data_IF_377401215624
#
_entry.id   IF_377401215624
#
_cell.length_a   1.000
_cell.length_b   1.000
_cell.length_c   1.000
_cell.angle_alpha   90.00
_cell.angle_beta   90.00
_cell.angle_gamma   90.00
#
_symmetry.space_group_name_H-M   'P 1'
#
loop_
_entity.id
_entity.type
_entity.pdbx_description
1 polymer ?
#
# COMPACT_ATOMS: atom_id res chain seq x y z
N UNK A 1 -4.19 16.87 -8.13
CA UNK A 1 -2.75 17.13 -8.47
C UNK A 1 -2.33 17.30 -7.35
N UNK A 2 -0.63 16.59 -7.11
CA UNK A 2 -0.06 16.59 -5.79
C UNK A 2 0.89 17.82 -5.98
N UNK A 3 0.28 18.81 -5.30
CA UNK A 3 1.36 19.82 -4.87
C UNK A 3 2.84 20.21 -4.66
N UNK A 4 3.70 19.25 -5.33
CA UNK A 4 4.82 18.75 -5.25
C UNK A 4 5.55 18.51 -6.55
N UNK A 5 7.31 18.84 -6.41
CA UNK A 5 7.76 18.26 -7.42
C UNK A 5 8.25 16.69 -6.85
N UNK A 6 7.57 16.44 -8.20
CA UNK A 6 7.64 14.57 -7.93
C UNK A 6 8.35 13.81 -8.26
N UNK A 7 9.56 14.54 -9.25
CA UNK A 7 11.10 14.31 -9.61
C UNK A 7 12.04 14.24 -8.62
N UNK A 8 11.65 14.45 -7.35
CA UNK A 8 12.66 14.16 -6.61
C UNK A 8 12.80 13.31 -5.71
N UNK A 9 11.34 12.52 -5.57
CA UNK A 9 10.67 11.56 -5.00
C UNK A 9 11.65 10.33 -5.41
N UNK A 10 12.30 9.46 -4.29
CA UNK A 10 13.02 7.98 -4.79
C UNK A 10 12.34 7.07 -3.96
N UNK A 11 11.23 7.42 -2.34
CA UNK A 11 10.57 6.33 -2.21
C UNK A 11 9.30 6.84 -1.70
N UNK A 12 8.53 5.86 -2.00
CA UNK A 12 6.88 5.42 -1.34
C UNK A 12 6.41 4.25 -0.41
N UNK A 13 6.15 4.74 0.66
CA UNK A 13 5.91 4.29 2.31
C UNK A 13 4.25 4.09 2.86
N UNK A 14 3.59 3.08 2.26
CA UNK A 14 2.28 3.25 2.77
C UNK A 14 2.50 2.59 3.84
N UNK A 15 0.86 3.16 4.58
CA UNK A 15 0.06 1.84 5.65
C UNK A 15 -0.68 1.32 4.68
N UNK A 16 -1.29 0.17 5.68
CA UNK A 16 -2.20 -0.74 4.97
C UNK A 16 -3.23 -0.56 5.12
N UNK A 17 -3.71 -0.48 6.59
CA UNK A 17 -5.42 -0.58 6.75
C UNK A 17 -6.11 0.72 6.18
N UNK A 18 -6.96 0.57 5.41
CA UNK A 18 -7.35 2.50 4.91
C UNK A 18 -6.27 3.01 3.85
N UNK A 19 -5.11 2.42 3.54
CA UNK A 19 -4.98 2.75 2.42
C UNK A 19 -4.36 2.29 1.17
N UNK A 20 -3.44 0.79 1.27
CA UNK A 20 -3.47 -0.32 0.30
C UNK A 20 -4.90 -1.49 0.42
N UNK A 21 -5.70 -1.47 2.03
CA UNK A 21 -6.32 -1.94 2.49
C UNK A 21 -7.70 -1.25 2.31
N UNK A 22 -9.06 -1.65 2.21
CA UNK A 22 -10.09 -0.53 2.49
C UNK A 22 -10.27 -0.17 3.81
N UNK A 23 -10.51 0.75 4.54
CA UNK A 23 -10.74 1.46 5.60
C UNK A 23 -11.88 0.14 6.00
N UNK A 24 -12.73 -0.22 5.89
CA UNK A 24 -13.59 -1.21 6.25
C UNK A 24 -13.08 -2.67 5.81
N UNK A 25 -12.98 -3.59 6.70
CA UNK A 25 -12.42 -5.25 5.98
C UNK A 25 -13.52 -6.05 6.67
N UNK A 26 -13.65 -6.97 6.32
CA UNK A 26 -14.42 -8.48 6.60
C UNK A 26 -13.58 -8.81 7.77
N UNK A 27 -13.99 -9.30 8.72
CA UNK A 27 -13.35 -9.97 9.55
C UNK A 27 -13.69 -11.51 9.65
N UNK A 28 -12.07 -12.35 9.46
CA UNK A 28 -12.04 -13.63 9.10
C UNK A 28 -12.77 -14.61 10.79
N UNK A 29 -13.51 -15.68 10.50
CA UNK A 29 -14.18 -16.19 11.55
C UNK A 29 -13.17 -16.87 12.91
N UNK A 30 -11.68 -16.47 12.67
CA UNK A 30 -11.06 -16.77 13.65
C UNK A 30 -10.51 -15.39 13.97
N UNK A 31 -10.99 -14.66 14.18
CA UNK A 31 -11.13 -13.09 14.23
C UNK A 31 -10.15 -12.33 13.83
N UNK A 32 -9.62 -12.55 12.88
CA UNK A 32 -8.34 -12.11 12.07
C UNK A 32 -8.86 -11.08 10.73
N UNK A 33 -8.69 -9.82 10.54
CA UNK A 33 -8.77 -8.99 9.47
C UNK A 33 -8.33 -9.33 8.26
N UNK A 34 -9.72 -9.99 7.30
CA UNK A 34 -9.45 -9.83 6.34
C UNK A 34 -9.14 -8.73 4.95
N UNK A 35 -7.55 -8.41 4.85
CA UNK A 35 -7.48 -7.17 4.19
C UNK A 35 -7.68 -7.57 2.45
N UNK A 36 -8.11 -6.60 2.00
CA UNK A 36 -7.93 -6.66 0.78
C UNK A 36 -6.94 -6.08 -0.02
N UNK A 37 -6.78 -6.55 -1.57
CA UNK A 37 -5.63 -5.53 -2.17
C UNK A 37 -6.46 -4.93 -3.70
N UNK A 38 -5.85 -3.83 -4.08
CA UNK A 38 -6.30 -3.48 -5.50
C UNK A 38 -5.12 -3.98 -6.40
N UNK A 39 -6.01 -4.36 -7.63
CA UNK A 39 -4.87 -4.89 -8.57
C UNK A 39 -4.05 -4.05 -9.30
N UNK A 40 -4.99 -2.57 -9.47
CA UNK A 40 -4.40 -1.65 -10.17
C UNK A 40 -3.32 -0.86 -9.70
N UNK A 41 -3.04 -0.93 -7.99
CA UNK A 41 -2.46 -0.95 -7.20
C UNK A 41 -1.07 -1.82 -7.26
N UNK A 42 -1.61 -3.22 -7.13
CA UNK A 42 -0.44 -3.85 -7.39
C UNK A 42 0.16 -3.74 -8.28
N UNK A 43 -0.26 -3.36 -9.54
CA UNK A 43 0.55 -3.31 -10.97
C UNK A 43 1.32 -1.92 -10.67
N UNK A 44 0.93 -1.08 -10.48
CA UNK A 44 1.99 0.48 -10.51
C UNK A 44 2.56 0.30 -9.32
N UNK A 45 2.33 -0.34 -8.00
CA UNK A 45 3.49 -0.76 -6.99
C UNK A 45 5.01 -1.42 -7.68
N UNK A 46 4.62 -2.64 -8.44
CA UNK A 46 5.39 -3.41 -9.11
C UNK A 46 6.56 -2.91 -10.27
N UNK A 47 5.83 -1.82 -10.77
CA UNK A 47 5.94 -1.25 -11.52
C UNK A 47 7.32 -0.17 -11.22
N UNK A 48 6.89 0.70 -10.29
CA UNK A 48 7.64 1.66 -9.27
C UNK A 48 8.87 1.11 -9.07
N UNK A 49 8.82 -0.05 -8.55
CA UNK A 49 10.08 -1.18 -7.81
C UNK A 49 11.13 -1.22 -9.41
N UNK A 50 10.66 -2.11 -10.06
CA UNK A 50 10.94 -1.99 -11.29
C UNK A 50 12.03 -0.68 -11.99
N UNK A 51 11.14 0.55 -11.61
CA UNK A 51 11.84 1.77 -12.07
C UNK A 51 12.95 2.63 -11.37
N UNK A 52 12.98 1.79 -10.26
CA UNK A 52 13.92 2.00 -9.21
C UNK A 52 13.43 2.87 -7.74
N UNK A 53 12.39 3.02 -7.73
CA UNK A 53 12.12 3.51 -6.72
C UNK A 53 11.92 2.82 -5.26
N UNK A 54 12.57 3.23 -4.14
CA UNK A 54 12.40 2.61 -3.16
C UNK A 54 10.72 2.29 -2.29
N UNK A 55 9.94 1.01 -2.43
CA UNK A 55 8.60 0.94 -1.71
C UNK A 55 8.64 0.47 -0.57
N UNK A 56 7.88 0.80 0.12
CA UNK A 56 8.12 0.33 1.47
C UNK A 56 6.50 -0.19 2.18
N UNK A 57 6.35 -0.61 3.35
CA UNK A 57 4.99 -0.99 3.88
C UNK A 57 5.21 -1.14 5.62
N UNK A 58 4.59 0.16 5.96
CA UNK A 58 4.64 0.49 7.67
C UNK A 58 3.01 -0.04 8.15
N UNK A 59 2.87 -1.20 8.73
CA UNK A 59 1.56 -1.10 9.62
C UNK A 59 1.80 -1.45 10.32
N UNK A 60 1.34 -1.56 11.67
CA UNK A 60 0.91 -2.27 13.44
C UNK A 60 0.30 -3.57 13.19
N UNK A 61 -0.32 -4.07 12.36
CA UNK A 61 -0.53 -5.39 11.46
C UNK A 61 1.03 -6.15 11.96
N UNK A 62 1.08 -7.72 12.29
CA UNK A 62 2.02 -8.94 12.38
C UNK A 62 1.01 -9.92 12.10
N UNK A 63 0.61 -9.91 11.60
CA UNK A 63 -0.48 -11.49 10.85
C UNK A 63 -1.16 -10.93 9.74
#
# INVERSE_FOLDING_TARGET
>A
MINYDLTKIRALIFDVDGVLSAETITLHPNGEPMRSVNIKDGYALQLAVKCGLHVAIITGGKT
#
